data_IF_547925301624
#
_entry.id   IF_547925301624
#
_cell.length_a   1.000
_cell.length_b   1.000
_cell.length_c   1.000
_cell.angle_alpha   90.00
_cell.angle_beta   90.00
_cell.angle_gamma   90.00
#
_symmetry.space_group_name_H-M   'P 1'
#
loop_
_entity.id
_entity.type
_entity.pdbx_description
1 polymer ?
#
# COMPACT_ATOMS: atom_id res chain seq x y z
N UNK A 1 0.10 10.71 17.72
CA UNK A 1 -0.18 11.09 16.62
C UNK A 1 -0.89 9.81 15.82
N UNK A 2 -1.89 10.00 15.18
CA UNK A 2 -3.04 9.37 14.90
C UNK A 2 -2.25 8.55 13.54
N UNK A 3 -2.17 7.26 13.39
CA UNK A 3 -1.63 6.49 12.71
C UNK A 3 -2.89 6.21 11.38
N UNK A 4 -2.22 6.18 10.31
CA UNK A 4 -3.50 6.58 8.63
C UNK A 4 -4.83 5.85 9.38
N UNK A 5 -5.75 6.37 9.86
CA UNK A 5 -7.36 5.54 9.92
C UNK A 5 -8.02 5.54 8.54
N UNK A 6 -7.15 5.96 7.30
CA UNK A 6 -7.99 6.85 6.41
C UNK A 6 -7.69 6.18 4.97
N UNK A 7 -6.78 5.18 4.24
CA UNK A 7 -6.83 4.50 3.21
C UNK A 7 -7.80 3.48 2.96
N UNK A 8 -9.36 3.73 2.94
CA UNK A 8 -10.59 3.37 2.60
C UNK A 8 -10.16 1.72 3.49
N UNK A 9 -9.94 1.61 4.35
CA UNK A 9 -10.00 0.37 5.64
C UNK A 9 -9.99 -0.80 4.85
N UNK A 10 -9.45 -1.37 3.68
CA UNK A 10 -9.55 -2.80 2.79
C UNK A 10 -8.63 -3.47 4.07
N UNK A 11 -7.90 -3.04 4.36
CA UNK A 11 -7.18 -3.96 5.67
C UNK A 11 -6.70 -2.38 7.17
N UNK A 12 -7.11 -2.61 8.45
CA UNK A 12 -7.39 -1.86 9.22
C UNK A 12 -5.98 -2.23 10.24
N UNK A 13 -5.27 -1.02 11.15
CA UNK A 13 -4.71 -1.20 12.01
C UNK A 13 -5.35 -2.31 12.98
N UNK A 14 -6.21 -2.34 13.42
CA UNK A 14 -7.22 -2.50 14.50
C UNK A 14 -7.35 -4.17 14.10
N UNK A 15 -7.22 -4.43 13.17
CA UNK A 15 -7.68 -6.18 12.73
C UNK A 15 -6.58 -6.71 12.64
N UNK A 16 -5.14 -5.51 12.60
CA UNK A 16 -4.13 -6.64 12.43
C UNK A 16 -3.16 -6.10 13.92
N UNK A 17 -4.11 -5.71 14.99
CA UNK A 17 -3.26 -5.24 16.32
C UNK A 17 -1.90 -5.58 16.82
N UNK A 18 -1.06 -6.90 16.18
CA UNK A 18 0.39 -7.50 16.58
C UNK A 18 1.09 -7.61 15.43
N UNK A 19 1.15 -7.44 14.30
CA UNK A 19 1.72 -7.60 13.30
C UNK A 19 1.94 -6.49 12.28
N UNK A 20 2.65 -5.02 12.60
CA UNK A 20 2.67 -4.25 11.45
C UNK A 20 3.43 -4.65 9.89
N UNK A 21 4.57 -5.96 10.38
CA UNK A 21 4.84 -6.14 8.95
C UNK A 21 3.88 -6.96 7.96
N UNK A 22 2.77 -7.77 8.77
CA UNK A 22 1.60 -8.29 7.90
C UNK A 22 0.79 -7.04 7.24
N UNK A 23 0.49 -5.96 7.91
CA UNK A 23 -0.25 -5.26 7.11
C UNK A 23 0.64 -4.58 5.84
N UNK A 24 1.93 -4.28 6.28
CA UNK A 24 2.66 -3.90 5.39
C UNK A 24 2.88 -5.08 3.73
N UNK A 25 2.56 -6.24 4.26
CA UNK A 25 2.49 -7.21 2.98
C UNK A 25 1.71 -7.17 2.28
N UNK A 26 0.39 -6.81 3.31
CA UNK A 26 -0.77 -7.11 2.48
C UNK A 26 -1.03 -5.44 1.43
N UNK A 27 -0.14 -4.61 1.92
CA UNK A 27 -0.59 -3.61 0.99
C UNK A 27 0.39 -3.42 0.08
N UNK A 28 1.44 -4.29 -0.33
CA UNK A 28 2.89 -4.93 -0.93
C UNK A 28 2.14 -5.45 -2.24
N UNK A 29 1.18 -7.02 -1.52
CA UNK A 29 0.91 -8.01 -2.29
C UNK A 29 -0.42 -7.06 -3.48
N UNK A 30 -1.09 -6.42 -3.07
CA UNK A 30 -2.31 -5.52 -3.73
C UNK A 30 -1.37 -5.22 -4.75
N UNK A 31 -0.38 -3.93 -4.60
CA UNK A 31 0.17 -3.73 -5.68
C UNK A 31 0.99 -4.47 -6.55
N UNK A 32 1.46 -5.85 -6.06
CA UNK A 32 1.85 -6.76 -7.08
C UNK A 32 0.63 -7.32 -7.94
N UNK A 33 -0.61 -7.80 -7.10
CA UNK A 33 -1.94 -8.10 -7.68
C UNK A 33 -2.13 -6.88 -9.14
N UNK A 34 -2.01 -6.09 -9.05
CA UNK A 34 -1.98 -5.12 -10.02
C UNK A 34 -1.22 -4.87 -11.17
N UNK A 35 -0.29 -5.16 -11.13
CA UNK A 35 0.84 -5.74 -12.19
C UNK A 35 0.56 -7.04 -12.52
N UNK A 36 0.72 -8.22 -12.06
CA UNK A 36 -0.14 -9.64 -12.35
C UNK A 36 -1.31 -9.32 -13.36
N UNK A 37 -2.32 -8.67 -12.79
CA UNK A 37 -3.68 -8.08 -13.70
C UNK A 37 -2.87 -8.14 -15.00
N UNK A 38 -2.44 -6.77 -15.13
CA UNK A 38 -2.05 -6.11 -15.88
C UNK A 38 -0.93 -6.95 -17.26
N UNK A 39 -0.23 -7.76 -16.66
CA UNK A 39 0.36 -8.82 -17.30
C UNK A 39 -0.28 -9.55 -17.90
N UNK A 40 -1.14 -10.08 -17.24
CA UNK A 40 -2.61 -11.19 -17.44
C UNK A 40 -2.66 -10.91 -18.52
N UNK A 41 -3.75 -9.00 -18.95
CA UNK A 41 -3.60 -8.53 -20.31
C UNK A 41 -2.89 -8.27 -21.42
N UNK A 42 -1.44 -9.00 -21.04
CA UNK A 42 -0.58 -8.41 -22.61
C UNK A 42 -0.05 -7.22 -21.99
N UNK A 43 -0.50 -6.17 -21.32
CA UNK A 43 0.17 -5.09 -20.88
C UNK A 43 0.81 -4.69 -19.46
N UNK A 44 1.89 -3.76 -19.99
CA UNK A 44 3.05 -3.22 -19.09
C UNK A 44 2.68 -2.21 -18.34
N UNK A 45 3.12 -1.92 -16.54
CA UNK A 45 2.92 -1.02 -15.94
C UNK A 45 4.19 0.23 -16.58
N UNK A 46 3.85 1.19 -17.18
CA UNK A 46 4.93 1.99 -17.24
C UNK A 46 5.63 3.11 -15.83
N UNK A 47 4.50 3.46 -14.82
CA UNK A 47 4.66 4.37 -14.11
C UNK A 47 4.04 4.29 -12.70
N UNK A 48 4.77 4.12 -11.74
CA UNK A 48 3.42 4.21 -10.61
C UNK A 48 4.27 5.17 -9.88
N UNK A 49 3.25 6.60 -9.62
CA UNK A 49 3.10 7.52 -8.67
C UNK A 49 2.66 7.49 -7.56
N UNK A 50 3.54 7.63 -6.74
CA UNK A 50 3.20 7.81 -5.22
C UNK A 50 3.59 9.37 -4.09
N UNK A 51 2.33 9.53 -3.86
CA UNK A 51 2.77 11.03 -2.64
C UNK A 51 3.19 10.77 -1.47
N UNK A 52 4.23 11.19 -1.19
CA UNK A 52 5.04 10.05 -0.03
C UNK A 52 4.39 10.48 1.18
N UNK A 53 3.43 11.41 1.47
CA UNK A 53 2.19 12.19 1.88
C UNK A 53 0.90 12.51 1.06
N UNK A 54 0.06 12.00 1.53
CA UNK A 54 -1.04 12.16 0.71
C UNK A 54 -2.59 13.43 1.66
N UNK A 55 -2.29 14.62 1.12
CA UNK A 55 -3.12 15.45 2.46
C UNK A 55 -4.18 15.68 1.71
N UNK A 56 -4.48 15.32 0.40
CA UNK A 56 -6.11 15.19 0.25
C UNK A 56 -7.02 13.76 0.29
N UNK A 57 -5.96 12.63 0.65
CA UNK A 57 -5.94 11.42 1.34
C UNK A 57 -6.05 11.78 2.92
N UNK A 58 -6.63 12.72 3.63
CA UNK A 58 -6.23 12.92 5.03
C UNK A 58 -4.96 12.24 5.42
N UNK A 59 -3.81 12.52 5.37
CA UNK A 59 -2.73 12.89 5.71
C UNK A 59 -2.00 10.97 5.78
N UNK A 60 -2.54 10.54 5.21
CA UNK A 60 -1.57 9.04 5.08
C UNK A 60 -0.45 8.84 5.59
N UNK A 61 -0.06 8.28 6.30
CA UNK A 61 1.89 7.66 6.93
C UNK A 61 1.84 6.22 6.45
N UNK A 62 2.28 5.96 5.20
CA UNK A 62 3.05 4.83 4.90
C UNK A 62 3.35 3.67 5.91
N UNK A 63 3.17 2.28 5.89
CA UNK A 63 4.16 1.47 7.02
C UNK A 63 5.21 1.57 6.71
N UNK A 64 6.05 1.18 7.56
CA UNK A 64 7.71 1.24 7.66
C UNK A 64 7.82 -0.13 6.78
N UNK A 65 8.85 0.47 5.53
CA UNK A 65 9.44 -0.06 4.73
C UNK A 65 8.09 -0.62 3.58
N UNK A 66 6.89 -0.32 3.63
CA UNK A 66 6.03 -0.46 2.16
C UNK A 66 6.60 0.13 0.93
N UNK A 67 7.01 1.15 0.80
CA UNK A 67 7.85 1.73 -0.37
C UNK A 67 8.60 0.89 -1.06
N UNK A 68 9.59 0.46 -0.02
CA UNK A 68 11.05 -0.45 -0.59
C UNK A 68 10.32 -1.26 -0.59
N UNK A 69 9.40 -2.26 -0.43
CA UNK A 69 8.79 -3.55 -0.76
C UNK A 69 8.16 -3.31 -1.85
N UNK A 70 7.75 -2.43 -2.44
CA UNK A 70 6.50 -2.44 -3.59
C UNK A 70 7.80 -1.79 -4.86
N UNK A 71 8.77 -1.00 -4.70
CA UNK A 71 9.72 -1.02 -5.62
C UNK A 71 10.62 -1.53 -5.87
N UNK A 72 10.87 -2.72 -5.26
CA UNK A 72 11.61 -3.39 -5.07
C UNK A 72 11.53 -4.79 -5.87
#
# INVERSE_FOLDING_TARGET
>A
VLTSDVYREKFRDNDYNTDKDKLCQLYVDEARRVVEEAESHEQCIAIFIIKPLQSCGEQIIYSKGYLKKTFK
#
